data_IF_964070871996
#
_entry.id   IF_964070871996
#
_cell.length_a   1.000
_cell.length_b   1.000
_cell.length_c   1.000
_cell.angle_alpha   90.00
_cell.angle_beta   90.00
_cell.angle_gamma   90.00
#
_symmetry.space_group_name_H-M   'P 1'
#
loop_
_entity.id
_entity.type
_entity.pdbx_description
1 polymer ?
#
# COMPACT_ATOMS: atom_id res chain seq x y z
N UNK A 1 25.04 15.18 -10.01
CA UNK A 1 26.06 15.65 -11.43
C UNK A 1 25.73 16.58 -12.05
N UNK A 2 24.54 16.83 -12.69
CA UNK A 2 24.52 18.03 -13.25
C UNK A 2 24.75 19.43 -13.06
N UNK A 3 24.03 19.18 -11.27
CA UNK A 3 24.70 20.50 -11.01
C UNK A 3 26.15 20.63 -10.59
N UNK A 4 26.96 20.22 -10.53
CA UNK A 4 28.67 19.64 -10.65
C UNK A 4 28.93 20.71 -11.92
N UNK A 5 28.55 20.09 -12.34
CA UNK A 5 28.70 20.56 -14.07
C UNK A 5 28.74 21.69 -14.43
N UNK A 6 27.37 22.18 -14.08
CA UNK A 6 26.96 23.68 -14.07
C UNK A 6 27.70 24.31 -12.71
N UNK A 7 27.70 23.96 -11.61
CA UNK A 7 28.70 24.98 -11.01
C UNK A 7 30.61 25.23 -11.67
N UNK A 8 30.67 23.97 -11.91
CA UNK A 8 32.44 24.02 -13.00
C UNK A 8 32.07 24.84 -14.36
N UNK A 9 30.71 24.57 -15.15
CA UNK A 9 30.79 25.92 -15.89
C UNK A 9 30.89 27.23 -15.47
N UNK A 10 30.24 27.33 -14.41
CA UNK A 10 29.66 28.84 -13.70
C UNK A 10 31.21 29.35 -13.79
N UNK A 11 32.28 28.66 -13.77
CA UNK A 11 33.60 29.28 -13.30
C UNK A 11 34.57 29.87 -14.45
N UNK A 12 34.03 31.09 -14.78
CA UNK A 12 34.61 31.39 -16.11
C UNK A 12 35.96 32.01 -16.06
N UNK A 13 36.53 31.85 -14.87
CA UNK A 13 38.12 32.54 -14.95
C UNK A 13 38.80 31.39 -15.13
N UNK A 14 38.59 29.99 -14.97
CA UNK A 14 39.15 28.66 -14.87
C UNK A 14 38.71 27.87 -16.01
N UNK A 15 37.61 28.10 -16.72
CA UNK A 15 36.95 26.90 -17.89
C UNK A 15 36.82 28.00 -19.05
N UNK A 16 37.56 27.62 -19.72
CA UNK A 16 37.64 27.77 -21.29
C UNK A 16 36.41 27.84 -22.01
N UNK A 17 36.10 28.48 -23.32
CA UNK A 17 34.58 28.37 -23.94
C UNK A 17 34.58 26.77 -24.43
N UNK A 18 35.84 26.48 -24.97
CA UNK A 18 35.54 25.31 -25.40
C UNK A 18 35.36 23.94 -24.30
N UNK A 19 36.07 24.27 -23.41
CA UNK A 19 35.36 23.38 -21.91
C UNK A 19 34.50 23.38 -21.61
N UNK A 20 33.26 24.40 -21.35
CA UNK A 20 32.34 24.33 -21.37
C UNK A 20 31.17 23.73 -22.39
N UNK A 21 31.53 23.66 -23.85
CA UNK A 21 30.73 23.14 -24.59
C UNK A 21 31.06 21.56 -24.29
N UNK A 22 32.24 20.76 -23.72
CA UNK A 22 32.19 19.43 -23.49
C UNK A 22 31.52 19.41 -22.13
N UNK A 23 31.32 20.13 -21.16
CA UNK A 23 30.09 20.10 -20.23
C UNK A 23 28.72 20.07 -20.67
N UNK A 24 28.14 20.91 -21.57
CA UNK A 24 27.57 20.77 -22.12
C UNK A 24 27.04 19.23 -22.29
N UNK A 25 28.07 19.08 -23.33
CA UNK A 25 27.42 17.77 -23.79
C UNK A 25 27.75 16.40 -22.89
N UNK A 26 27.97 16.45 -21.72
CA UNK A 26 27.85 15.96 -20.73
C UNK A 26 26.51 15.85 -20.18
N UNK A 27 26.17 17.24 -19.78
CA UNK A 27 24.95 17.83 -19.16
C UNK A 27 23.66 17.34 -20.21
N UNK A 28 24.03 17.49 -21.55
CA UNK A 28 22.22 17.09 -21.99
C UNK A 28 22.63 15.18 -22.38
N UNK A 29 23.81 14.47 -22.48
CA UNK A 29 23.42 13.23 -21.80
C UNK A 29 22.41 13.03 -20.44
N UNK A 30 22.99 13.22 -19.88
CA UNK A 30 22.47 13.28 -18.14
C UNK A 30 21.20 14.14 -18.25
N UNK A 31 20.92 14.98 -19.54
CA UNK A 31 19.31 14.96 -19.12
C UNK A 31 18.75 14.30 -20.09
N UNK A 32 19.32 13.74 -21.19
CA UNK A 32 18.29 12.67 -21.98
C UNK A 32 17.77 11.29 -21.19
N UNK A 33 19.03 10.96 -20.35
CA UNK A 33 19.01 9.44 -19.33
C UNK A 33 17.97 10.07 -18.55
N UNK A 34 17.73 11.58 -17.81
CA UNK A 34 16.45 11.60 -17.05
C UNK A 34 15.27 11.92 -17.75
N UNK A 35 14.82 12.53 -18.87
CA UNK A 35 14.02 12.28 -19.87
C UNK A 35 13.28 10.86 -19.87
N UNK A 36 14.94 10.14 -20.38
CA UNK A 36 14.39 9.00 -20.13
C UNK A 36 13.72 8.27 -18.87
N UNK A 37 14.22 8.24 -18.16
CA UNK A 37 14.00 7.79 -16.75
C UNK A 37 12.03 8.36 -16.54
N UNK A 38 11.81 8.99 -16.59
CA UNK A 38 10.39 10.14 -16.45
C UNK A 38 9.37 9.23 -17.13
N UNK A 39 9.94 9.19 -18.50
CA UNK A 39 8.95 8.59 -19.45
C UNK A 39 8.64 7.45 -19.07
N UNK A 40 9.94 6.25 -19.34
CA UNK A 40 10.22 5.28 -19.00
C UNK A 40 9.71 4.33 -17.39
N UNK A 41 9.42 5.16 -16.76
CA UNK A 41 9.62 4.20 -15.31
C UNK A 41 7.78 3.85 -15.11
N UNK A 42 7.88 2.37 -14.66
CA UNK A 42 6.38 1.92 -14.72
C UNK A 42 6.18 1.44 -13.39
N UNK A 43 5.46 1.08 -13.26
CA UNK A 43 4.81 0.15 -11.89
C UNK A 43 3.66 -0.96 -12.29
N UNK A 44 3.60 -2.03 -12.90
CA UNK A 44 2.77 -3.10 -13.23
C UNK A 44 1.92 -2.01 -14.24
N UNK A 45 2.85 -1.84 -15.21
CA UNK A 45 2.12 -1.01 -16.94
C UNK A 45 1.58 0.06 -16.49
N UNK A 46 1.62 0.95 -15.24
CA UNK A 46 1.52 1.84 -15.47
C UNK A 46 2.42 3.21 -15.24
N UNK A 47 2.64 4.29 -16.03
CA UNK A 47 3.19 4.88 -15.29
C UNK A 47 3.15 6.42 -14.10
N UNK A 48 4.48 5.67 -13.01
CA UNK A 48 3.95 6.52 -12.09
C UNK A 48 4.93 7.85 -11.96
N UNK A 49 5.56 8.39 -12.82
CA UNK A 49 5.82 9.87 -12.44
C UNK A 49 5.92 10.60 -13.64
N UNK A 50 5.26 10.13 -14.62
CA UNK A 50 5.12 11.06 -15.94
C UNK A 50 3.88 12.05 -15.67
N UNK A 51 3.24 12.06 -14.47
CA UNK A 51 1.91 12.71 -13.96
C UNK A 51 0.51 11.82 -14.12
N UNK A 52 0.81 10.57 -14.94
CA UNK A 52 -0.53 9.83 -14.62
C UNK A 52 -1.28 9.81 -13.61
N UNK A 53 -0.48 9.87 -11.92
CA UNK A 53 -0.82 9.46 -11.12
C UNK A 53 -1.04 11.08 -9.90
N UNK A 54 -0.93 11.99 -10.92
CA UNK A 54 -0.80 13.49 -9.91
C UNK A 54 -2.55 13.40 -9.58
N UNK A 55 -3.40 13.23 -9.97
CA UNK A 55 -4.79 12.95 -10.09
C UNK A 55 -4.99 12.69 -8.38
N UNK A 56 -4.15 11.60 -8.34
CA UNK A 56 -4.14 10.37 -7.35
C UNK A 56 -4.77 9.45 -7.57
N UNK A 57 -5.06 8.30 -6.59
CA UNK A 57 -5.31 6.92 -7.05
C UNK A 57 -5.49 6.89 -5.46
N UNK A 58 -6.81 6.45 -4.71
CA UNK A 58 -7.00 5.99 -3.76
C UNK A 58 -7.52 4.66 -3.50
N UNK A 59 -6.69 3.96 -2.51
CA UNK A 59 -6.90 2.33 -2.06
C UNK A 59 -7.76 2.36 -1.17
N UNK A 60 -8.27 1.34 -1.21
CA UNK A 60 -9.34 1.09 -0.09
C UNK A 60 -8.95 0.27 0.90
N UNK A 61 -9.07 0.79 1.79
CA UNK A 61 -8.74 -0.16 3.48
C UNK A 61 -9.58 -0.75 4.40
N UNK A 62 -10.54 -0.43 3.81
CA UNK A 62 -11.87 -0.40 4.93
C UNK A 62 -12.81 -1.19 4.03
N UNK A 63 -14.10 -1.49 4.68
CA UNK A 63 -15.20 -2.07 4.30
C UNK A 63 -16.33 -0.90 3.69
N UNK A 64 -16.19 0.14 4.11
CA UNK A 64 -17.37 1.11 3.88
C UNK A 64 -17.00 1.90 2.73
N UNK A 65 -17.63 2.83 1.71
CA UNK A 65 -17.44 3.90 0.91
C UNK A 65 -17.23 5.21 1.29
N UNK A 66 -17.40 5.47 2.52
CA UNK A 66 -16.35 6.69 3.04
C UNK A 66 -15.28 6.89 3.02
N UNK A 67 -14.74 8.05 2.80
CA UNK A 67 -13.54 8.90 2.64
C UNK A 67 -12.20 8.14 3.32
N UNK A 68 -13.06 7.89 4.68
CA UNK A 68 -11.86 7.44 5.79
C UNK A 68 -11.49 5.86 6.02
N UNK A 69 -11.92 5.30 4.83
CA UNK A 69 -11.88 3.84 4.43
C UNK A 69 -10.57 3.77 3.08
N UNK A 70 -10.48 4.66 2.91
CA UNK A 70 -9.50 4.73 1.92
C UNK A 70 -8.19 5.86 2.28
N UNK A 71 -7.17 5.47 1.56
CA UNK A 71 -5.93 6.16 1.53
C UNK A 71 -5.19 6.26 0.01
N UNK A 72 -5.46 8.08 0.34
CA UNK A 72 -4.83 8.08 -1.36
C UNK A 72 -3.67 8.72 -1.70
N UNK A 73 -2.88 8.33 -2.81
CA UNK A 73 -1.75 8.50 -3.04
C UNK A 73 -1.62 9.08 -4.42
N UNK A 74 -0.79 10.18 -4.37
CA UNK A 74 -0.40 11.23 -5.62
C UNK A 74 0.85 11.44 -5.70
N UNK A 75 1.19 11.20 -7.04
CA UNK A 75 2.59 11.31 -6.99
C UNK A 75 2.95 12.49 -7.73
N UNK A 76 3.79 13.49 -7.76
CA UNK A 76 3.85 14.62 -8.55
C UNK A 76 4.30 14.50 -10.30
N UNK A 77 3.74 15.18 -10.89
CA UNK A 77 4.16 15.07 -12.25
C UNK A 77 5.97 15.94 -12.77
N UNK A 78 6.71 15.09 -12.82
CA UNK A 78 7.96 14.96 -12.70
C UNK A 78 8.92 15.57 -13.73
N UNK A 79 7.57 15.11 -14.54
CA UNK A 79 8.06 15.65 -16.36
C UNK A 79 7.62 17.27 -16.35
N UNK A 80 7.13 18.45 -15.36
CA UNK A 80 6.78 19.68 -15.13
C UNK A 80 7.87 19.81 -14.15
N UNK A 81 8.07 19.37 -13.61
CA UNK A 81 9.34 19.42 -12.59
C UNK A 81 10.60 19.56 -13.23
N UNK A 82 11.18 18.71 -14.00
CA UNK A 82 12.01 18.69 -14.71
C UNK A 82 12.13 19.58 -16.13
N UNK A 83 11.03 20.01 -16.70
CA UNK A 83 11.02 20.53 -17.70
C UNK A 83 11.97 21.63 -17.74
N UNK A 84 12.39 22.29 -16.54
CA UNK A 84 13.24 23.75 -16.74
C UNK A 84 14.25 23.33 -16.76
N UNK A 85 14.86 22.08 -16.04
CA UNK A 85 16.21 21.18 -15.87
C UNK A 85 16.28 21.18 -17.52
N UNK A 86 15.50 20.21 -18.14
CA UNK A 86 16.32 19.83 -19.56
C UNK A 86 16.58 21.10 -20.52
N UNK A 87 15.57 22.22 -20.03
CA UNK A 87 15.69 23.70 -21.36
C UNK A 87 16.74 24.27 -20.70
N UNK A 88 17.51 24.21 -19.40
CA UNK A 88 18.80 24.79 -19.26
C UNK A 88 20.30 24.45 -20.06
N UNK A 89 20.92 25.39 -19.69
CA UNK A 89 22.14 25.72 -20.90
C UNK A 89 23.22 25.88 -19.94
N UNK A 90 24.34 25.23 -19.83
CA UNK A 90 25.60 25.63 -19.77
C UNK A 90 26.75 25.46 -20.49
N UNK A 91 26.88 25.68 -21.83
CA UNK A 91 27.74 25.97 -22.49
C UNK A 91 28.25 27.15 -23.32
N UNK A 92 29.13 27.06 -23.50
CA UNK A 92 30.04 28.03 -24.16
C UNK A 92 28.84 29.66 -24.35
N UNK A 93 27.99 28.97 -25.08
CA UNK A 93 26.84 30.12 -25.17
C UNK A 93 25.45 30.72 -24.17
N UNK A 94 26.11 30.10 -22.98
CA UNK A 94 24.83 30.80 -21.83
C UNK A 94 26.03 31.87 -21.37
N UNK A 95 25.12 33.46 -21.07
CA UNK A 95 25.70 33.86 -19.66
C UNK A 95 25.94 33.25 -18.89
N UNK A 96 26.83 34.17 -17.58
CA UNK A 96 27.26 33.46 -15.85
C UNK A 96 25.32 33.26 -15.29
N UNK A 97 24.98 34.18 -15.99
CA UNK A 97 23.64 34.67 -15.26
C UNK A 97 22.70 33.09 -15.55
N UNK A 98 22.25 32.54 -17.11
CA UNK A 98 22.04 31.55 -17.41
C UNK A 98 22.37 30.20 -16.47
N UNK A 99 24.06 30.63 -16.89
CA UNK A 99 24.32 29.58 -15.73
C UNK A 99 24.01 28.93 -14.36
N UNK A 100 23.82 30.10 -13.41
CA UNK A 100 23.64 30.32 -11.96
C UNK A 100 21.84 30.02 -12.47
N UNK A 101 20.94 30.54 -12.64
CA UNK A 101 19.64 30.26 -13.29
C UNK A 101 19.59 28.38 -13.17
N UNK A 102 19.88 27.73 -13.77
CA UNK A 102 19.91 26.47 -14.15
C UNK A 102 20.92 25.79 -12.99
N UNK A 103 21.58 26.12 -12.11
CA UNK A 103 21.76 25.51 -10.57
C UNK A 103 20.77 25.85 -9.72
N UNK A 104 19.78 26.92 -9.49
CA UNK A 104 19.18 27.06 -8.84
C UNK A 104 17.64 26.58 -9.48
N UNK A 105 17.19 26.09 -11.07
CA UNK A 105 16.75 25.33 -10.79
C UNK A 105 16.76 23.78 -10.83
N UNK A 106 18.12 23.29 -10.62
CA UNK A 106 18.15 22.19 -10.58
C UNK A 106 18.25 21.90 -9.16
N UNK A 107 18.84 22.90 -8.32
CA UNK A 107 18.83 22.42 -6.57
C UNK A 107 17.15 22.41 -6.32
N UNK A 108 15.80 23.40 -6.57
CA UNK A 108 14.56 23.30 -6.13
C UNK A 108 14.05 21.82 -6.98
N UNK A 109 14.61 21.38 -8.67
CA UNK A 109 14.06 20.13 -8.90
C UNK A 109 14.50 18.99 -7.94
N UNK A 110 15.37 19.03 -6.89
CA UNK A 110 16.30 17.97 -6.36
C UNK A 110 15.26 18.30 -5.02
N UNK A 111 15.04 19.39 -4.19
CA UNK A 111 14.03 19.54 -3.14
C UNK A 111 12.53 19.23 -3.29
N UNK A 112 11.79 19.05 -4.47
CA UNK A 112 10.92 18.51 -5.13
C UNK A 112 10.82 17.25 -5.11
N UNK A 113 11.88 16.88 -5.56
CA UNK A 113 12.23 14.96 -5.35
C UNK A 113 12.33 14.56 -3.63
N UNK A 114 13.11 15.30 -3.32
CA UNK A 114 13.45 14.90 -1.63
C UNK A 114 12.14 15.09 -0.98
N UNK A 115 10.65 16.25 -1.21
CA UNK A 115 9.32 16.13 -0.64
C UNK A 115 8.88 15.22 -1.02
N UNK A 116 8.32 14.84 -2.36
CA UNK A 116 8.24 13.59 -3.01
C UNK A 116 8.19 12.45 -2.45
N UNK A 117 9.50 12.04 -2.33
CA UNK A 117 9.81 10.70 -1.69
C UNK A 117 9.90 11.31 0.33
N UNK A 118 10.09 11.99 0.84
CA UNK A 118 8.86 12.26 1.94
C UNK A 118 7.84 11.94 2.21
N UNK A 119 6.82 12.57 1.21
CA UNK A 119 5.37 12.00 1.12
C UNK A 119 5.42 10.38 1.42
N UNK A 120 6.15 10.01 -0.21
CA UNK A 120 6.21 8.26 0.09
C UNK A 120 6.52 8.16 1.42
N UNK A 121 7.54 8.35 1.66
CA UNK A 121 7.78 7.58 3.43
C UNK A 121 6.73 7.56 3.72
N UNK A 122 6.00 8.90 4.20
CA UNK A 122 4.96 8.53 5.19
C UNK A 122 3.95 8.06 4.97
N UNK A 123 3.68 7.72 3.60
CA UNK A 123 2.43 6.72 3.43
C UNK A 123 2.79 5.03 3.26
N UNK A 124 4.20 5.13 3.30
CA UNK A 124 4.83 3.86 3.45
C UNK A 124 4.25 3.17 5.21
N UNK A 125 4.41 4.37 5.95
CA UNK A 125 4.12 4.07 7.44
C UNK A 125 2.68 4.10 7.83
N UNK A 126 2.34 4.82 6.89
CA UNK A 126 0.66 5.02 6.99
C UNK A 126 0.26 3.40 7.09
N UNK A 127 0.55 2.71 5.55
CA UNK A 127 0.26 1.58 5.29
C UNK A 127 0.88 0.12 6.08
N UNK A 128 1.58 0.66 6.65
CA UNK A 128 2.26 -0.38 7.50
C UNK A 128 1.20 -0.26 9.21
N UNK A 129 0.71 1.18 9.36
CA UNK A 129 0.46 1.14 11.11
C UNK A 129 -1.09 0.77 10.30
N UNK A 130 -1.42 1.07 9.05
CA UNK A 130 -3.50 0.40 8.97
C UNK A 130 -3.12 -0.87 8.64
N UNK A 131 -2.12 -1.71 7.77
CA UNK A 131 -1.99 -3.27 7.84
C UNK A 131 -1.85 -4.08 9.33
N UNK A 132 -1.26 -3.08 10.05
CA UNK A 132 -0.64 -3.85 11.58
C UNK A 132 -2.58 -4.03 12.41
N UNK A 133 -3.35 -2.56 12.59
CA UNK A 133 -4.62 -2.13 12.59
C UNK A 133 -5.70 -3.48 12.25
N UNK A 134 -5.43 -3.66 11.11
CA UNK A 134 -6.34 -4.29 10.35
C UNK A 134 -5.94 -5.80 10.10
N UNK A 135 -4.69 -6.50 10.32
CA UNK A 135 -4.13 -7.42 11.39
C UNK A 135 -5.37 -7.89 12.66
N UNK A 136 -5.00 -6.92 13.68
CA UNK A 136 -5.39 -6.69 14.87
C UNK A 136 -7.15 -6.93 14.78
N UNK A 137 -7.96 -6.32 13.96
CA UNK A 137 -9.42 -6.22 13.82
C UNK A 137 -9.77 -7.59 13.42
N UNK A 138 -9.19 -8.11 12.36
CA UNK A 138 -9.37 -9.94 12.00
C UNK A 138 -9.37 -10.81 13.00
N UNK A 139 -8.04 -10.55 13.71
CA UNK A 139 -8.11 -11.30 14.76
C UNK A 139 -9.66 -10.95 15.73
N UNK A 140 -9.37 -10.23 16.36
CA UNK A 140 -10.80 -9.74 16.93
C UNK A 140 -12.16 -10.26 16.51
N UNK A 141 -12.06 -9.49 15.14
CA UNK A 141 -13.15 -10.16 14.27
C UNK A 141 -13.69 -12.16 14.38
N UNK A 142 -12.44 -12.43 13.98
CA UNK A 142 -12.47 -14.12 14.10
C UNK A 142 -12.83 -14.88 15.43
N UNK A 143 -12.62 -13.97 16.60
CA UNK A 143 -12.30 -14.69 18.15
C UNK A 143 -13.79 -14.30 18.15
N UNK A 144 -14.56 -13.27 17.73
CA UNK A 144 -16.03 -12.90 18.28
C UNK A 144 -16.68 -13.85 17.29
N UNK A 145 -16.46 -14.01 15.84
CA UNK A 145 -17.23 -14.98 15.51
C UNK A 145 -17.37 -16.42 15.91
N UNK A 146 -15.95 -16.80 16.11
CA UNK A 146 -15.71 -17.91 17.03
C UNK A 146 -16.68 -18.56 18.50
N UNK A 147 -16.76 -17.12 18.97
CA UNK A 147 -17.13 -17.40 20.23
C UNK A 147 -18.93 -17.08 20.20
N UNK A 148 -19.60 -16.59 18.81
CA UNK A 148 -20.99 -17.16 18.06
C UNK A 148 -21.51 -18.15 17.29
N UNK A 149 -20.35 -18.27 16.41
CA UNK A 149 -20.80 -19.89 15.82
C UNK A 149 -20.52 -21.16 16.08
N UNK A 150 -19.20 -21.42 16.78
CA UNK A 150 -18.68 -22.67 17.38
C UNK A 150 -19.66 -23.04 18.98
N UNK A 151 -19.91 -23.82 18.64
CA UNK A 151 -20.57 -25.11 19.57
C UNK A 151 -19.29 -25.49 20.31
N UNK A 152 -19.71 -25.09 21.53
CA UNK A 152 -19.35 -26.02 22.68
C UNK A 152 -19.81 -27.30 22.71
N UNK A 153 -18.41 -27.65 22.23
CA UNK A 153 -18.29 -29.35 22.09
C UNK A 153 -18.58 -30.54 23.24
N UNK A 154 -18.31 -29.93 24.43
CA UNK A 154 -18.50 -30.56 25.53
C UNK A 154 -20.01 -30.63 26.12
N UNK A 155 -20.94 -29.20 25.85
CA UNK A 155 -21.95 -28.81 26.04
C UNK A 155 -22.98 -29.99 25.11
N UNK A 156 -22.48 -30.05 24.00
CA UNK A 156 -22.80 -30.73 23.05
C UNK A 156 -23.50 -31.94 23.09
N UNK A 157 -21.78 -32.74 23.44
CA UNK A 157 -21.76 -33.87 23.69
C UNK A 157 -22.18 -34.83 25.06
N UNK A 158 -22.68 -33.80 26.43
CA UNK A 158 -23.51 -34.18 27.24
C UNK A 158 -24.71 -33.65 27.39
N UNK A 159 -25.45 -33.38 26.35
CA UNK A 159 -26.72 -32.93 25.77
C UNK A 159 -27.29 -33.97 25.15
N UNK A 160 -26.09 -34.57 24.06
CA UNK A 160 -26.18 -35.75 23.05
C UNK A 160 -26.37 -37.25 23.80
N UNK A 161 -25.45 -37.47 25.05
CA UNK A 161 -25.64 -38.45 25.80
C UNK A 161 -26.93 -38.19 26.82
N UNK A 162 -27.27 -37.08 27.20
CA UNK A 162 -28.46 -37.13 27.93
C UNK A 162 -29.76 -37.31 27.20
N UNK A 163 -29.52 -37.17 25.94
CA UNK A 163 -30.93 -37.24 24.98
C UNK A 163 -31.30 -39.03 24.94
N UNK A 164 -29.80 -39.43 24.84
CA UNK A 164 -29.34 -40.99 24.41
C UNK A 164 -29.97 -41.14 25.70
N UNK A 165 -29.34 -41.34 26.74
CA UNK A 165 -29.85 -42.03 28.05
C UNK A 165 -31.41 -41.75 28.35
N UNK A 166 -31.88 -40.85 27.98
CA UNK A 166 -33.48 -40.51 28.37
C UNK A 166 -34.17 -41.50 27.37
N UNK A 167 -33.68 -41.90 25.56
CA UNK A 167 -34.27 -42.54 24.73
C UNK A 167 -34.60 -44.21 25.28
N UNK A 168 -33.33 -44.27 26.18
CA UNK A 168 -32.83 -45.91 26.51
C UNK A 168 -34.09 -45.99 27.82
N UNK A 169 -33.95 -45.12 28.44
CA UNK A 169 -34.67 -45.25 29.97
C UNK A 169 -36.05 -44.98 29.22
N UNK A 170 -36.70 -44.55 28.68
CA UNK A 170 -37.92 -44.04 28.03
C UNK A 170 -38.37 -45.16 27.32
N UNK A 171 -37.60 -46.12 26.64
CA UNK A 171 -38.18 -47.15 26.04
C UNK A 171 -37.74 -48.49 27.10
N UNK A 172 -37.34 -48.35 28.03
CA UNK A 172 -37.19 -49.66 28.87
C UNK A 172 -38.48 -49.32 29.83
N UNK A 173 -39.00 -48.16 30.05
CA UNK A 173 -39.79 -47.91 31.36
C UNK A 173 -41.14 -48.28 30.40
N UNK A 174 -41.10 -48.36 28.64
CA UNK A 174 -42.08 -48.12 27.91
C UNK A 174 -42.60 -49.96 27.93
N UNK A 175 -41.86 -50.42 27.63
CA UNK A 175 -41.37 -51.74 27.71
C UNK A 175 -42.09 -52.47 28.96
N UNK A 176 -41.46 -52.01 30.39
CA UNK A 176 -41.76 -52.46 31.64
C UNK A 176 -43.45 -51.84 31.78
N UNK A 177 -43.94 -50.88 31.77
CA UNK A 177 -45.41 -50.35 31.84
C UNK A 177 -46.03 -51.37 30.83
N UNK A 178 -45.73 -51.65 30.02
CA UNK A 178 -46.77 -52.71 29.09
C UNK A 178 -46.73 -54.11 29.36
N UNK A 179 -45.45 -54.50 29.95
CA UNK A 179 -45.28 -56.37 30.70
C UNK A 179 -46.52 -56.03 32.38
N UNK A 180 -46.80 -55.11 32.52
CA UNK A 180 -47.66 -54.79 33.98
C UNK A 180 -49.17 -55.46 33.21
N UNK A 181 -50.19 -54.82 32.29
CA UNK A 181 -51.10 -55.74 32.14
C UNK A 181 -51.60 -56.97 31.64
N UNK A 182 -50.27 -57.64 31.20
CA UNK A 182 -50.10 -59.05 31.24
C UNK A 182 -49.97 -60.15 32.56
N UNK A 183 -48.48 -59.36 33.68
CA UNK A 183 -48.82 -60.07 34.67
C UNK A 183 -50.02 -59.70 35.46
N UNK A 184 -51.19 -59.18 35.41
CA UNK A 184 -52.34 -59.03 35.81
C UNK A 184 -53.35 -60.03 34.98
N UNK A 185 -53.55 -60.09 33.87
CA UNK A 185 -54.31 -60.93 32.97
C UNK A 185 -53.63 -62.64 33.43
N UNK A 186 -52.28 -62.80 34.14
CA UNK A 186 -51.98 -64.06 34.34
C UNK A 186 -52.22 -64.42 35.79
N UNK A 187 -52.83 -63.51 36.76
CA UNK A 187 -53.58 -63.64 38.01
C UNK A 187 -55.18 -63.85 37.57
N UNK A 188 -55.59 -63.47 36.83
CA UNK A 188 -57.11 -63.63 36.51
C UNK A 188 -57.60 -64.89 35.57
N UNK A 189 -56.33 -65.71 35.43
CA UNK A 189 -56.36 -67.17 34.69
C UNK A 189 -56.23 -68.42 35.60
#
# INVERSE_FOLDING_TARGET
>A
RMRDLAVQSANEGAVTAEDRQKLQTEFQQLNDELSRIVRNTEFNGKKIINGSLSTGVNFQIGANTTSDNQIGISIQNLSVTLSDVTAASIGSAASNLVILSAINVIDQAIKDIDNARSRLGALQNRFTTTISNLQSSIENQSAARSRILDADFAKETAALSRSQILQQAGTAMLSQANQRPQAVLSLLQ
#
